data_IF_626059233046
#
_entry.id   IF_626059233046
#
_cell.length_a   1.000
_cell.length_b   1.000
_cell.length_c   1.000
_cell.angle_alpha   90.00
_cell.angle_beta   90.00
_cell.angle_gamma   90.00
#
_symmetry.space_group_name_H-M   'P 1'
#
loop_
_entity.id
_entity.type
_entity.pdbx_description
1 polymer ?
#
# COMPACT_ATOMS: atom_id res chain seq x y z
N UNK A 1 -7.85 -14.67 -16.20
CA UNK A 1 -8.74 -13.12 -15.92
C UNK A 1 -9.82 -13.04 -16.19
N UNK A 2 -10.56 -12.63 -15.19
CA UNK A 2 -12.15 -12.92 -15.12
C UNK A 2 -12.66 -10.97 -15.76
N UNK A 3 -11.77 -10.23 -15.09
CA UNK A 3 -12.35 -8.62 -15.57
C UNK A 3 -10.75 -7.73 -15.43
N UNK A 4 -11.27 -6.97 -16.56
CA UNK A 4 -10.45 -6.06 -16.16
C UNK A 4 -11.29 -4.52 -15.92
N UNK A 5 -11.29 -3.83 -14.95
CA UNK A 5 -11.97 -2.67 -14.90
C UNK A 5 -10.80 -1.49 -15.06
N UNK A 6 -11.07 -0.44 -15.77
CA UNK A 6 -10.60 1.31 -15.72
C UNK A 6 -10.88 1.97 -14.76
N UNK A 7 -10.31 2.72 -13.93
CA UNK A 7 -11.03 3.49 -12.94
C UNK A 7 -11.19 5.16 -13.92
N UNK A 8 -11.84 6.18 -13.35
CA UNK A 8 -11.71 7.17 -14.02
C UNK A 8 -10.38 7.74 -13.76
N UNK A 9 -9.63 7.57 -12.35
CA UNK A 9 -8.16 8.16 -12.23
C UNK A 9 -7.09 7.45 -13.18
N UNK A 10 -7.55 6.78 -13.88
CA UNK A 10 -6.64 5.98 -15.33
C UNK A 10 -6.21 4.48 -14.32
N UNK A 11 -6.59 4.04 -12.97
CA UNK A 11 -6.02 2.95 -12.57
C UNK A 11 -6.54 1.94 -13.22
N UNK A 12 -6.16 0.88 -13.12
CA UNK A 12 -7.00 -0.83 -13.78
C UNK A 12 -7.30 -1.55 -12.22
N UNK A 13 -8.26 -2.29 -12.41
CA UNK A 13 -8.39 -3.42 -11.58
C UNK A 13 -8.45 -4.35 -12.15
N UNK A 14 -7.79 -5.53 -12.00
CA UNK A 14 -7.60 -7.04 -12.54
C UNK A 14 -8.12 -7.85 -12.35
N UNK A 15 -9.46 -8.50 -12.12
CA UNK A 15 -9.97 -9.90 -11.26
C UNK A 15 -9.10 -10.87 -12.06
N UNK A 16 -8.61 -11.61 -11.16
CA UNK A 16 -7.95 -13.10 -11.51
C UNK A 16 -8.95 -13.91 -11.09
N UNK A 17 -9.19 -15.17 -12.03
CA UNK A 17 -9.82 -16.46 -11.56
C UNK A 17 -9.19 -17.63 -10.91
N UNK A 18 -7.83 -17.69 -10.81
CA UNK A 18 -6.78 -18.51 -10.53
C UNK A 18 -5.96 -18.25 -9.08
N UNK A 19 -5.91 -18.53 -8.27
CA UNK A 19 -5.17 -18.54 -7.22
C UNK A 19 -3.36 -18.08 -7.12
N UNK A 20 -2.94 -19.88 -8.15
CA UNK A 20 -1.87 -19.69 -8.53
C UNK A 20 -1.30 -17.99 -9.43
N UNK A 21 -2.05 -18.12 -10.59
CA UNK A 21 -1.59 -16.62 -11.24
C UNK A 21 -1.60 -15.18 -10.25
N UNK A 22 -3.08 -15.44 -9.53
CA UNK A 22 -2.68 -14.36 -8.15
C UNK A 22 -1.71 -14.20 -7.27
N UNK A 23 -1.13 -15.29 -6.49
CA UNK A 23 -0.04 -15.80 -6.02
C UNK A 23 1.08 -15.09 -6.74
N UNK A 24 1.39 -15.38 -7.86
CA UNK A 24 2.23 -15.32 -9.03
C UNK A 24 2.58 -13.47 -8.82
N UNK A 25 1.90 -13.16 -9.49
CA UNK A 25 1.18 -11.43 -9.82
C UNK A 25 1.76 -10.77 -8.87
N UNK A 26 1.29 -11.09 -7.27
CA UNK A 26 2.16 -11.11 -6.28
C UNK A 26 3.66 -11.01 -5.66
N UNK A 27 4.26 -11.47 -6.56
CA UNK A 27 5.60 -12.08 -6.39
C UNK A 27 5.99 -11.12 -7.01
N UNK A 28 7.22 -11.07 -6.60
CA UNK A 28 8.38 -10.67 -7.44
C UNK A 28 8.84 -10.51 -8.66
N UNK A 29 8.40 -11.33 -9.48
CA UNK A 29 9.18 -11.78 -10.84
C UNK A 29 7.36 -10.94 -11.40
N UNK A 30 6.59 -12.15 -11.16
CA UNK A 30 5.26 -11.30 -12.03
C UNK A 30 4.99 -10.13 -11.71
N UNK A 31 5.35 -8.99 -10.85
CA UNK A 31 4.67 -7.63 -10.51
C UNK A 31 6.11 -6.93 -11.39
N UNK A 32 6.81 -7.30 -12.00
CA UNK A 32 8.13 -6.65 -12.91
C UNK A 32 7.60 -6.87 -14.29
N UNK A 33 7.57 -8.21 -14.07
CA UNK A 33 7.17 -8.71 -15.65
C UNK A 33 5.71 -7.90 -16.18
N UNK A 34 4.55 -7.70 -14.91
CA UNK A 34 3.40 -7.04 -15.39
C UNK A 34 3.95 -5.51 -15.69
N UNK A 35 4.51 -4.90 -14.41
CA UNK A 35 4.95 -4.05 -14.58
C UNK A 35 5.57 -2.94 -16.58
N UNK A 36 6.51 -4.01 -16.25
CA UNK A 36 7.41 -3.91 -17.60
C UNK A 36 6.39 -4.36 -19.40
N UNK A 37 5.09 -4.67 -18.98
CA UNK A 37 4.00 -4.63 -19.96
C UNK A 37 2.85 -3.76 -19.95
N UNK A 38 3.38 -2.92 -19.16
CA UNK A 38 2.11 -1.77 -19.22
C UNK A 38 3.61 -0.65 -19.54
N UNK A 39 2.23 0.32 -19.88
CA UNK A 39 3.26 1.73 -20.00
C UNK A 39 4.33 2.01 -18.95
N UNK A 40 5.28 2.94 -19.27
CA UNK A 40 6.44 3.43 -18.47
C UNK A 40 5.87 3.64 -16.53
N UNK A 41 4.74 4.32 -16.76
CA UNK A 41 4.17 4.98 -15.24
C UNK A 41 3.10 3.99 -14.79
N UNK A 42 2.87 2.73 -14.93
CA UNK A 42 2.00 1.83 -14.43
C UNK A 42 2.96 1.05 -13.40
N UNK A 43 2.09 1.27 -12.02
CA UNK A 43 2.60 0.81 -10.97
C UNK A 43 1.92 -0.49 -10.14
N UNK A 44 1.69 -1.88 -10.04
CA UNK A 44 0.88 -2.39 -9.31
C UNK A 44 1.13 -1.60 -7.96
N UNK A 45 -0.44 -1.49 -7.04
CA UNK A 45 -0.12 -1.42 -5.66
C UNK A 45 -1.05 -2.13 -4.96
N UNK A 46 -0.14 -2.58 -4.00
CA UNK A 46 -1.10 -2.90 -2.66
C UNK A 46 -2.00 -2.66 -1.85
N UNK A 47 -3.56 -3.41 -2.38
CA UNK A 47 -4.41 -2.62 -1.59
C UNK A 47 -4.26 -2.58 -0.07
N UNK A 48 -4.31 -0.88 0.25
CA UNK A 48 -4.44 -1.01 1.76
C UNK A 48 -5.63 -0.59 2.14
N UNK A 49 -5.65 -0.50 3.47
CA UNK A 49 -6.81 -0.28 4.39
C UNK A 49 -6.60 1.18 4.92
N UNK A 50 -7.04 1.76 5.20
CA UNK A 50 -7.22 2.98 6.57
C UNK A 50 -7.71 2.70 7.95
N UNK A 51 -6.92 2.31 8.73
CA UNK A 51 -7.19 2.13 10.20
C UNK A 51 -6.79 3.51 11.19
N UNK A 52 -7.95 3.52 11.79
CA UNK A 52 -8.00 4.50 12.96
C UNK A 52 -7.09 3.97 14.34
N UNK A 53 -6.08 4.79 14.79
CA UNK A 53 -5.86 4.34 16.36
C UNK A 53 -5.73 5.43 17.12
N UNK A 54 -6.02 5.39 18.36
CA UNK A 54 -6.62 6.30 18.80
C UNK A 54 -5.83 6.21 20.18
N UNK A 55 -5.87 7.20 20.97
CA UNK A 55 -4.53 7.58 21.95
C UNK A 55 -2.84 7.74 21.84
N UNK A 56 -2.96 8.07 20.73
CA UNK A 56 -1.62 8.20 20.03
C UNK A 56 -1.33 9.42 20.52
N UNK A 57 0.26 8.91 21.32
CA UNK A 57 1.14 10.34 21.70
C UNK A 57 1.41 11.64 20.90
N UNK A 58 1.23 12.74 21.69
CA UNK A 58 1.72 13.90 20.26
C UNK A 58 3.10 14.26 19.87
N UNK A 59 4.05 13.75 21.18
CA UNK A 59 5.11 13.93 20.85
C UNK A 59 5.76 12.87 19.71
N UNK A 60 5.19 11.69 19.39
CA UNK A 60 5.09 10.98 18.05
C UNK A 60 5.91 11.94 16.80
N UNK A 61 6.93 11.52 16.41
CA UNK A 61 6.89 12.76 14.83
C UNK A 61 6.73 11.65 13.80
N UNK A 62 4.97 11.49 13.55
CA UNK A 62 4.74 10.87 12.77
C UNK A 62 5.02 11.03 11.35
N UNK A 63 5.35 12.51 11.27
CA UNK A 63 5.65 12.48 9.96
C UNK A 63 7.37 12.66 9.78
N UNK A 64 7.92 12.03 10.20
CA UNK A 64 9.29 11.78 9.81
C UNK A 64 9.13 10.68 8.70
N UNK A 65 9.84 10.47 7.66
CA UNK A 65 10.11 9.33 6.75
C UNK A 65 10.43 7.84 7.34
N UNK A 66 11.08 7.54 8.14
CA UNK A 66 11.42 6.53 8.36
C UNK A 66 10.58 6.15 9.62
N UNK A 67 9.72 6.53 10.02
CA UNK A 67 8.61 6.48 11.55
C UNK A 67 7.80 5.42 11.24
N UNK A 68 7.23 5.05 9.79
CA UNK A 68 6.80 3.80 9.71
C UNK A 68 7.53 2.20 10.04
N UNK A 69 8.44 2.61 9.29
CA UNK A 69 9.52 1.28 9.35
C UNK A 69 9.74 1.31 10.31
N UNK A 70 10.17 2.35 11.32
CA UNK A 70 10.59 2.07 13.09
C UNK A 70 9.15 1.03 13.64
N UNK A 71 8.23 1.73 13.43
CA UNK A 71 6.71 0.83 14.26
C UNK A 71 6.53 -0.57 13.64
N UNK A 72 7.06 -0.75 12.08
CA UNK A 72 7.17 -1.62 11.47
C UNK A 72 8.09 -2.77 12.19
N UNK A 73 9.32 -2.21 12.63
CA UNK A 73 10.12 -3.52 13.49
C UNK A 73 9.71 -3.46 15.11
N UNK A 74 9.17 -2.63 15.54
CA UNK A 74 9.11 -2.50 16.58
C UNK A 74 7.34 -3.53 17.31
N UNK A 75 6.87 -3.25 16.66
CA UNK A 75 5.43 -4.73 16.56
C UNK A 75 5.58 -5.75 15.59
N UNK A 76 6.83 -6.11 14.74
CA UNK A 76 7.18 -7.11 14.28
C UNK A 76 6.17 -7.18 12.95
N UNK A 77 5.91 -6.11 12.41
CA UNK A 77 4.87 -6.24 10.96
C UNK A 77 5.64 -6.30 10.00
N UNK A 78 5.53 -7.32 8.76
CA UNK A 78 6.27 -7.07 7.58
C UNK A 78 6.45 -5.93 7.27
N UNK A 79 7.75 -5.71 6.41
CA UNK A 79 8.13 -4.61 6.39
C UNK A 79 7.47 -4.00 4.62
N UNK A 80 7.23 -2.48 4.70
CA UNK A 80 6.26 -2.08 3.90
C UNK A 80 5.17 -2.32 4.16
N UNK A 81 4.71 -2.28 5.22
CA UNK A 81 2.96 -3.21 5.51
C UNK A 81 2.26 -1.78 5.60
N UNK A 82 2.82 -0.67 6.10
CA UNK A 82 2.29 0.88 6.80
C UNK A 82 2.52 2.13 5.35
N UNK A 83 1.61 1.86 4.83
CA UNK A 83 1.95 2.86 3.16
C UNK A 83 2.11 4.08 4.08
N UNK A 84 1.17 4.80 4.85
CA UNK A 84 1.33 6.00 5.15
C UNK A 84 0.75 6.14 6.71
N UNK A 85 1.36 7.51 7.25
CA UNK A 85 0.53 7.48 8.50
C UNK A 85 0.09 9.04 8.54
N UNK A 86 -0.71 9.62 9.34
CA UNK A 86 -1.31 10.94 9.06
C UNK A 86 -2.23 11.14 10.23
N UNK A 87 -2.04 12.30 11.11
CA UNK A 87 -2.84 13.00 11.74
C UNK A 87 -4.65 13.15 11.43
N UNK A 88 -5.22 12.48 11.82
CA UNK A 88 -6.84 12.83 11.21
C UNK A 88 -7.19 14.65 11.95
N UNK A 89 -6.82 15.28 12.89
CA UNK A 89 -6.71 16.45 13.42
C UNK A 89 -5.09 17.05 13.71
N UNK A 90 -4.51 17.46 13.10
CA UNK A 90 -2.88 18.02 13.24
C UNK A 90 -3.31 18.59 14.69
N UNK A 91 -2.18 18.37 15.69
CA UNK A 91 -2.09 18.59 16.85
C UNK A 91 -2.35 20.24 16.97
N UNK A 92 -1.86 20.45 16.13
CA UNK A 92 -1.09 22.27 15.91
C UNK A 92 -2.83 23.19 16.29
N UNK A 93 -3.76 22.38 15.30
CA UNK A 93 -5.16 23.07 15.36
C UNK A 93 -6.24 21.98 16.05
N UNK A 94 -5.51 21.16 16.93
CA UNK A 94 -6.49 20.79 18.01
C UNK A 94 -6.77 21.73 18.82
#
# INVERSE_FOLDING_TARGET
VRTVQRLRNGGLIIEVDNEQLAGWLKGPTGRVLLESHLDSTASIRDRTYPIVVQFLPISYEIECDNFPRHIEAENHLPPNSIASIHWIKPPQRR
#
